data_IF_071155833304
#
_entry.id   IF_071155833304
#
_cell.length_a   1.000
_cell.length_b   1.000
_cell.length_c   1.000
_cell.angle_alpha   90.00
_cell.angle_beta   90.00
_cell.angle_gamma   90.00
#
_symmetry.space_group_name_H-M   'P 1'
#
loop_
_entity.id
_entity.type
_entity.pdbx_description
1 polymer ?
#
# COMPACT_ATOMS: atom_id res chain seq x y z
N UNK A 1 -16.06 4.95 17.06
CA UNK A 1 -14.60 4.27 17.15
C UNK A 1 -14.42 4.62 15.32
N UNK A 2 -13.31 4.97 15.50
CA UNK A 2 -12.93 5.30 13.68
C UNK A 2 -12.39 3.74 13.27
N UNK A 3 -13.24 3.89 11.84
CA UNK A 3 -12.46 2.24 11.00
C UNK A 3 -10.87 2.31 10.96
N UNK A 4 -10.86 0.91 10.68
CA UNK A 4 -9.61 0.56 10.58
C UNK A 4 -9.52 0.74 8.71
N UNK A 5 -8.83 0.99 8.32
CA UNK A 5 -9.10 1.18 6.86
C UNK A 5 -7.21 0.25 5.70
N UNK A 6 -7.51 -0.96 5.51
CA UNK A 6 -6.12 -1.10 4.52
C UNK A 6 -6.26 -0.90 3.33
N UNK A 7 -4.90 0.17 2.76
CA UNK A 7 -4.80 0.79 1.76
C UNK A 7 -3.67 0.04 0.54
N UNK A 8 -4.26 -0.38 -0.31
CA UNK A 8 -3.13 -1.26 -1.19
C UNK A 8 -3.38 -0.58 -2.94
N UNK A 9 -2.89 -1.20 -3.81
CA UNK A 9 -2.71 -1.44 -4.77
C UNK A 9 -1.85 -1.95 -5.74
N UNK A 10 -1.95 -2.28 -6.70
CA UNK A 10 -1.11 -2.46 -8.22
C UNK A 10 0.43 -1.75 -8.55
N UNK A 11 0.29 -0.63 -8.58
CA UNK A 11 1.36 0.67 -9.19
C UNK A 11 2.41 0.60 -8.01
N UNK A 12 2.45 0.04 -7.03
CA UNK A 12 3.29 -0.21 -6.09
C UNK A 12 3.09 1.31 -4.89
N UNK A 13 4.08 0.69 -3.60
CA UNK A 13 3.82 1.88 -2.01
C UNK A 13 4.45 3.11 -2.69
N UNK A 14 5.07 3.72 -3.42
CA UNK A 14 5.66 4.77 -3.91
C UNK A 14 4.84 5.46 -5.21
N UNK A 15 3.52 5.06 -5.40
CA UNK A 15 2.88 4.80 -6.28
C UNK A 15 1.88 6.82 -6.11
N UNK A 16 1.96 8.29 -6.21
CA UNK A 16 1.77 9.53 -6.45
C UNK A 16 -0.06 8.81 -5.92
N UNK A 17 -1.03 8.25 -6.67
CA UNK A 17 -2.04 7.85 -6.11
C UNK A 17 -2.56 7.12 -5.21
N UNK A 18 -1.46 6.12 -4.45
CA UNK A 18 -1.52 6.04 -2.99
C UNK A 18 -1.15 6.64 -2.25
N UNK A 19 -0.07 7.88 -2.37
CA UNK A 19 -0.20 8.78 -1.24
C UNK A 19 -1.26 9.86 -0.75
N UNK A 20 -1.76 9.98 -2.38
CA UNK A 20 -3.00 11.21 -2.56
C UNK A 20 -4.33 10.57 -1.45
N UNK A 21 -4.56 9.38 -2.16
CA UNK A 21 -5.68 8.76 -0.70
C UNK A 21 -5.18 8.22 -0.08
N UNK A 22 -4.05 7.85 0.79
CA UNK A 22 -3.79 7.59 2.00
C UNK A 22 -4.14 9.19 3.07
N UNK A 23 -3.88 10.38 2.59
CA UNK A 23 -3.59 11.57 3.04
C UNK A 23 -5.26 11.51 3.01
N UNK A 24 -6.20 11.39 2.07
CA UNK A 24 -7.70 11.76 2.64
C UNK A 24 -8.58 10.88 3.58
N UNK A 25 -7.71 9.44 3.66
CA UNK A 25 -8.61 7.98 4.02
C UNK A 25 -8.22 8.78 5.68
N UNK A 26 -6.71 8.98 5.75
CA UNK A 26 -6.28 9.23 7.15
C UNK A 26 -7.26 10.24 8.17
N UNK A 27 -8.08 11.42 7.23
CA UNK A 27 -9.10 12.02 8.34
C UNK A 27 -10.68 11.27 8.66
N UNK A 28 -10.48 10.03 8.15
CA UNK A 28 -11.33 9.02 8.34
C UNK A 28 -11.58 8.16 9.24
N UNK A 29 -10.16 7.54 9.14
CA UNK A 29 -10.02 6.66 10.27
C UNK A 29 -8.22 5.85 10.20
N UNK A 30 -8.13 5.24 11.26
CA UNK A 30 -6.54 4.85 10.97
C UNK A 30 -6.19 3.65 9.28
N UNK A 31 -5.42 4.17 8.74
CA UNK A 31 -5.01 3.93 7.59
C UNK A 31 -3.57 2.73 7.60
N UNK A 32 -3.82 1.83 7.39
CA UNK A 32 -2.65 0.62 7.11
C UNK A 32 -2.23 0.40 5.84
N UNK A 33 -1.12 0.59 5.15
CA UNK A 33 -0.60 0.69 3.98
C UNK A 33 0.21 -0.49 3.83
N UNK A 34 -0.21 -1.41 2.71
CA UNK A 34 0.63 -2.72 2.27
C UNK A 34 0.11 -2.59 0.97
N UNK A 35 1.50 -2.32 -0.04
CA UNK A 35 1.54 -2.59 -1.22
C UNK A 35 2.64 -3.38 -1.70
N UNK A 36 2.77 -3.43 -3.15
CA UNK A 36 4.06 -4.39 -3.83
C UNK A 36 5.10 -2.98 -3.98
N UNK A 37 6.53 -3.94 -3.74
CA UNK A 37 7.38 -2.49 -3.75
C UNK A 37 7.86 -2.03 -5.35
N UNK A 38 7.07 -2.92 -6.08
CA UNK A 38 7.46 -2.01 -8.05
C UNK A 38 5.90 -2.56 -8.38
N UNK A 39 5.54 -1.65 -9.46
CA UNK A 39 4.63 -1.91 -10.13
C UNK A 39 4.51 -3.14 -10.97
N UNK A 40 3.15 -3.73 -10.43
CA UNK A 40 2.52 -4.69 -11.30
C UNK A 40 1.15 -4.45 -11.57
N UNK A 41 0.86 -3.22 -12.30
CA UNK A 41 0.04 -3.62 -13.42
C UNK A 41 -0.06 -4.06 -14.63
N UNK A 42 -0.86 -4.52 -15.23
CA UNK A 42 -1.52 -6.07 -15.84
C UNK A 42 -1.18 -7.14 -15.42
N UNK A 43 -0.64 -7.59 -14.33
CA UNK A 43 -0.44 -8.66 -13.46
C UNK A 43 -1.51 -9.62 -13.19
N UNK A 44 -2.87 -9.10 -13.69
CA UNK A 44 -4.47 -9.40 -13.22
C UNK A 44 -4.39 -10.34 -11.78
N UNK A 45 -4.96 -11.03 -11.30
CA UNK A 45 -4.92 -11.78 -9.85
C UNK A 45 -4.16 -13.22 -9.97
N UNK A 46 -2.67 -12.62 -10.32
CA UNK A 46 -1.56 -13.32 -9.85
C UNK A 46 -1.42 -13.75 -8.53
N UNK A 47 -1.17 -15.00 -8.22
CA UNK A 47 -0.79 -15.28 -6.65
C UNK A 47 0.41 -16.00 -6.64
N UNK A 48 1.63 -15.52 -5.90
CA UNK A 48 2.97 -16.16 -5.85
C UNK A 48 2.91 -17.57 -5.25
N UNK A 49 3.52 -18.63 -6.02
CA UNK A 49 2.80 -19.95 -5.25
C UNK A 49 4.43 -20.60 -4.73
N UNK A 50 5.34 -20.84 -5.78
CA UNK A 50 6.59 -21.13 -6.14
C UNK A 50 7.51 -20.38 -4.72
N UNK A 51 7.41 -19.36 -4.11
CA UNK A 51 8.04 -18.41 -3.22
C UNK A 51 7.48 -18.15 -1.95
N UNK A 52 8.27 -17.76 -0.95
CA UNK A 52 7.85 -17.25 -0.20
C UNK A 52 7.48 -15.51 -0.07
N UNK A 53 6.68 -14.62 0.15
CA UNK A 53 6.30 -13.37 0.18
C UNK A 53 7.18 -12.86 1.81
N UNK A 54 8.15 -12.04 1.16
CA UNK A 54 8.56 -10.70 2.55
C UNK A 54 7.94 -9.53 2.64
N UNK A 55 8.02 -9.22 3.68
CA UNK A 55 7.44 -7.89 3.88
C UNK A 55 8.36 -7.17 4.45
N UNK A 56 8.40 -5.86 4.47
CA UNK A 56 9.26 -4.73 5.32
C UNK A 56 8.69 -3.68 5.21
N UNK A 57 8.93 -3.02 6.54
CA UNK A 57 8.36 -1.16 6.93
C UNK A 57 9.02 -0.61 5.62
N UNK A 58 8.53 0.37 5.13
CA UNK A 58 8.51 1.55 4.27
C UNK A 58 8.95 3.11 4.21
N UNK A 59 9.53 3.87 3.92
CA UNK A 59 8.89 5.09 4.22
C UNK A 59 8.31 5.84 2.71
N UNK A 60 7.14 6.17 2.86
CA UNK A 60 6.68 7.04 2.24
C UNK A 60 7.36 8.50 1.77
N UNK A 61 7.32 9.20 0.80
CA UNK A 61 7.49 10.74 0.54
C UNK A 61 7.14 11.72 1.53
N UNK A 62 6.25 11.38 2.53
CA UNK A 62 5.67 12.23 3.84
C UNK A 62 6.26 11.68 4.90
N UNK A 63 7.78 11.15 4.85
CA UNK A 63 8.63 10.67 5.84
C UNK A 63 7.79 9.48 6.92
N UNK A 64 6.21 8.98 6.66
CA UNK A 64 5.46 7.84 7.37
C UNK A 64 6.66 6.63 7.14
N UNK A 65 6.52 6.39 8.26
CA UNK A 65 6.36 4.47 7.94
C UNK A 65 5.32 3.77 7.96
N UNK A 66 5.55 3.01 6.45
CA UNK A 66 4.00 1.84 6.62
C UNK A 66 4.89 0.51 6.66
#
# INVERSE_FOLDING_TARGET
>A
MAPLILLTNDDGYLSPGLHALRRMLSELGEVWVLAPEKNWSAASRTRVFHKPLRVYSAQLPDGSLV
#
